data_IF_999744824502
#
_entry.id   IF_999744824502
#
_cell.length_a   1.000
_cell.length_b   1.000
_cell.length_c   1.000
_cell.angle_alpha   90.00
_cell.angle_beta   90.00
_cell.angle_gamma   90.00
#
_symmetry.space_group_name_H-M   'P 1'
#
loop_
_entity.id
_entity.type
_entity.pdbx_description
1 polymer ?
#
# COMPACT_ATOMS: atom_id res chain seq x y z
N UNK A 1 1.42 32.34 11.85
CA UNK A 1 1.18 31.79 10.40
C UNK A 1 -0.35 31.63 10.66
N UNK A 2 -1.24 32.34 9.59
CA UNK A 2 -1.94 31.61 9.36
C UNK A 2 -2.32 30.24 8.99
N UNK A 3 -3.35 28.95 9.51
CA UNK A 3 -2.90 27.62 8.83
C UNK A 3 -4.13 28.05 8.03
N UNK A 4 -3.99 28.56 6.68
CA UNK A 4 -4.35 28.61 5.19
C UNK A 4 -5.69 27.24 5.40
N UNK A 5 -4.98 26.38 5.48
CA UNK A 5 -6.07 25.04 5.80
C UNK A 5 -6.19 24.96 6.36
N UNK A 6 -8.05 24.41 6.80
CA UNK A 6 -8.84 23.56 7.72
C UNK A 6 -8.46 22.28 7.67
N UNK A 7 -8.40 21.17 8.15
CA UNK A 7 -8.83 19.90 8.38
C UNK A 7 -10.19 19.56 7.54
N UNK A 8 -10.06 18.11 6.68
CA UNK A 8 -11.25 18.10 5.85
C UNK A 8 -12.34 17.91 7.00
N UNK A 9 -13.03 18.38 6.74
CA UNK A 9 -14.62 18.22 7.76
C UNK A 9 -15.26 17.03 7.77
N UNK A 10 -14.99 16.10 6.74
CA UNK A 10 -16.19 14.41 6.90
C UNK A 10 -14.82 13.26 7.13
N UNK A 11 -13.89 13.90 7.63
CA UNK A 11 -12.71 12.57 8.27
C UNK A 11 -12.59 13.16 9.97
N UNK A 12 -12.40 12.14 10.34
CA UNK A 12 -12.00 12.59 11.96
C UNK A 12 -10.58 12.70 11.75
N UNK A 13 -9.56 13.65 12.26
CA UNK A 13 -8.77 14.05 12.41
C UNK A 13 -7.90 12.93 13.34
N UNK A 14 -7.22 11.94 12.61
CA UNK A 14 -6.30 10.91 13.45
C UNK A 14 -5.12 11.25 14.16
N UNK A 15 -4.17 12.07 13.48
CA UNK A 15 -2.83 12.45 14.34
C UNK A 15 -2.57 13.45 13.33
N UNK A 16 -1.82 15.09 13.87
CA UNK A 16 -1.31 15.61 13.47
C UNK A 16 -0.06 16.54 13.99
N UNK A 17 0.92 16.10 13.35
CA UNK A 17 2.75 16.76 13.65
C UNK A 17 3.15 17.76 12.79
N UNK A 18 3.87 18.14 13.13
CA UNK A 18 5.23 19.39 12.58
C UNK A 18 6.50 18.61 12.41
N UNK A 19 6.86 18.46 10.87
CA UNK A 19 8.10 17.74 10.69
C UNK A 19 9.36 18.67 10.47
N UNK A 20 10.15 19.05 10.66
CA UNK A 20 11.12 19.79 10.65
C UNK A 20 12.04 19.08 9.26
N UNK A 21 11.91 20.02 7.70
CA UNK A 21 12.34 19.22 6.67
C UNK A 21 13.73 20.18 6.70
N UNK A 22 14.36 20.60 7.38
CA UNK A 22 15.78 20.79 7.51
C UNK A 22 16.58 20.31 8.05
N UNK A 23 15.76 19.24 8.96
CA UNK A 23 16.43 17.65 9.71
C UNK A 23 16.36 16.86 9.10
N UNK A 24 16.07 16.86 7.76
CA UNK A 24 14.93 15.87 7.32
C UNK A 24 16.22 14.78 6.56
N UNK A 25 16.26 13.64 6.61
CA UNK A 25 17.56 12.99 6.06
C UNK A 25 16.96 12.29 4.67
N UNK A 26 17.67 12.68 3.35
CA UNK A 26 17.02 11.68 2.13
C UNK A 26 17.18 10.55 2.44
N UNK A 27 15.78 9.64 1.49
CA UNK A 27 16.04 8.13 1.61
C UNK A 27 17.22 7.34 0.62
N UNK A 28 17.99 6.75 1.50
CA UNK A 28 19.64 6.07 1.32
C UNK A 28 18.83 4.76 0.60
N UNK A 29 19.22 4.56 -0.57
CA UNK A 29 19.60 2.61 -0.90
C UNK A 29 19.62 1.74 0.39
N UNK A 30 19.70 0.78 1.06
CA UNK A 30 19.61 -0.04 1.89
C UNK A 30 21.04 -0.67 1.81
N UNK A 31 21.89 -0.76 2.27
CA UNK A 31 23.33 -1.50 2.49
C UNK A 31 23.11 -2.74 2.35
N UNK A 32 24.01 -3.32 1.87
CA UNK A 32 24.08 -4.85 1.50
C UNK A 32 22.60 -5.51 1.28
N UNK A 33 21.81 -4.74 0.30
CA UNK A 33 20.90 -5.53 -0.35
C UNK A 33 21.46 -5.44 -2.30
N UNK A 34 22.16 -6.01 -2.51
CA UNK A 34 22.58 -6.56 -4.07
C UNK A 34 21.97 -7.73 -4.59
N UNK A 35 20.61 -7.22 -4.76
CA UNK A 35 20.16 -8.46 -5.69
C UNK A 35 20.50 -8.01 -7.56
N UNK A 36 20.82 -9.40 -8.17
CA UNK A 36 20.98 -9.21 -9.85
C UNK A 36 19.80 -8.59 -10.79
N UNK A 37 19.98 -7.41 -11.26
CA UNK A 37 19.01 -6.72 -12.25
C UNK A 37 18.21 -5.60 -11.21
N UNK A 38 18.75 -5.31 -9.81
CA UNK A 38 18.25 -3.95 -9.48
C UNK A 38 18.82 -3.21 -9.31
N UNK A 39 18.21 -1.65 -9.68
CA UNK A 39 18.10 -0.58 -10.20
C UNK A 39 18.65 0.25 -9.32
N UNK A 40 19.09 0.00 -7.65
CA UNK A 40 19.27 0.46 -6.72
C UNK A 40 20.66 1.38 -6.79
N UNK A 41 21.67 0.46 -8.32
CA UNK A 41 22.76 1.45 -8.11
C UNK A 41 22.69 2.74 -9.62
N UNK A 42 21.82 2.67 -10.22
CA UNK A 42 21.01 3.36 -11.40
C UNK A 42 20.71 5.01 -10.86
N UNK A 43 20.61 5.35 -9.30
CA UNK A 43 19.59 6.81 -8.82
C UNK A 43 20.85 7.04 -7.74
N UNK A 44 21.09 8.23 -7.85
CA UNK A 44 21.79 8.75 -6.62
C UNK A 44 20.86 9.40 -5.44
N UNK A 45 20.61 9.42 -3.92
CA UNK A 45 19.56 10.16 -3.12
C UNK A 45 19.73 11.35 -3.69
N UNK A 46 17.94 11.29 -3.77
CA UNK A 46 17.89 12.83 -4.32
C UNK A 46 17.90 13.80 -2.71
N UNK A 47 17.71 15.23 -2.98
CA UNK A 47 17.59 15.98 -1.52
C UNK A 47 16.22 16.05 -2.23
N UNK A 48 15.52 15.52 -0.68
CA UNK A 48 14.21 16.21 -0.77
C UNK A 48 12.99 15.07 -0.41
N UNK A 49 13.81 13.98 -1.25
CA UNK A 49 13.12 12.26 -0.57
C UNK A 49 13.35 11.84 0.53
N UNK A 50 12.30 12.18 1.57
CA UNK A 50 12.42 12.11 2.79
C UNK A 50 11.54 10.55 3.36
N UNK A 51 11.79 9.97 4.42
CA UNK A 51 10.49 9.11 5.37
C UNK A 51 10.27 9.99 6.43
N UNK A 52 8.70 10.08 6.15
CA UNK A 52 7.81 10.71 7.58
C UNK A 52 7.57 10.04 8.14
N UNK A 53 8.12 9.91 9.69
CA UNK A 53 7.67 8.84 10.64
C UNK A 53 6.01 8.59 10.91
N UNK A 54 5.08 7.97 10.25
CA UNK A 54 3.44 7.90 10.54
C UNK A 54 3.27 7.30 12.30
N UNK A 55 4.66 6.55 12.93
CA UNK A 55 4.67 5.73 13.99
C UNK A 55 3.99 4.49 13.58
N UNK A 56 3.09 3.94 14.84
CA UNK A 56 2.89 2.69 14.66
C UNK A 56 0.90 3.35 14.50
N UNK A 57 0.07 2.53 13.39
CA UNK A 57 -1.02 3.14 13.34
C UNK A 57 -2.27 1.96 13.33
N UNK A 58 -2.89 1.78 14.20
CA UNK A 58 -4.48 0.68 13.52
C UNK A 58 -4.58 0.36 12.54
N UNK A 59 -5.01 -1.04 12.36
CA UNK A 59 -5.69 -1.59 10.81
C UNK A 59 -6.29 -0.18 10.35
N UNK A 60 -6.21 -0.15 8.54
CA UNK A 60 -7.06 0.53 8.41
C UNK A 60 -6.65 1.52 7.33
N UNK A 61 -7.81 2.90 6.57
CA UNK A 61 -6.78 3.01 5.27
C UNK A 61 -7.44 4.54 5.95
N UNK A 62 -6.12 5.17 5.73
CA UNK A 62 -5.90 6.53 6.20
C UNK A 62 -5.55 7.71 4.60
N UNK A 63 -6.04 8.84 5.12
CA UNK A 63 -5.99 9.71 4.10
C UNK A 63 -5.25 10.31 4.94
N UNK A 64 -4.18 10.87 4.23
CA UNK A 64 -2.71 11.72 4.66
C UNK A 64 -2.58 12.88 4.25
N UNK A 65 -2.63 14.04 4.81
CA UNK A 65 -2.60 16.27 4.40
C UNK A 65 -0.88 15.84 4.75
N UNK A 66 -0.16 16.64 3.48
CA UNK A 66 1.56 17.47 3.53
C UNK A 66 1.06 18.33 3.07
N UNK A 67 1.11 19.28 4.18
CA UNK A 67 0.93 20.77 4.33
C UNK A 67 2.26 21.54 4.23
N UNK A 68 2.92 22.58 3.53
CA UNK A 68 3.92 23.84 3.63
C UNK A 68 3.62 24.59 2.79
N UNK A 69 3.90 25.68 3.58
CA UNK A 69 3.47 27.02 2.84
C UNK A 69 2.11 27.44 2.65
N UNK A 70 1.76 27.23 1.23
CA UNK A 70 0.59 27.51 0.92
C UNK A 70 0.13 26.17 -0.21
N UNK A 71 1.22 25.47 0.34
CA UNK A 71 0.65 24.29 -0.83
C UNK A 71 0.60 22.98 0.09
N UNK A 72 -0.30 22.16 -0.23
CA UNK A 72 -1.63 20.74 0.05
C UNK A 72 -0.82 19.74 -0.79
N UNK A 73 -0.78 19.09 -0.07
CA UNK A 73 -0.62 17.59 -0.88
C UNK A 73 -1.72 16.39 -0.10
N UNK A 74 -2.04 15.64 -1.35
CA UNK A 74 -3.09 14.42 -0.23
C UNK A 74 -2.30 13.07 -0.81
N UNK A 75 -2.37 11.64 0.27
CA UNK A 75 -2.08 10.38 -0.22
C UNK A 75 -2.64 9.44 0.52
N UNK A 76 -3.29 8.57 0.13
CA UNK A 76 -3.73 7.34 0.72
C UNK A 76 -2.44 6.62 0.99
N UNK A 77 -2.72 5.57 2.29
CA UNK A 77 -1.84 4.98 2.93
C UNK A 77 -2.58 3.87 4.00
N UNK A 78 -2.15 2.72 3.29
CA UNK A 78 -3.15 1.17 3.68
C UNK A 78 -1.81 0.60 4.80
N UNK A 79 -2.99 0.54 6.30
CA UNK A 79 -2.64 -0.07 7.36
C UNK A 79 -3.01 -1.54 7.62
N UNK A 80 -1.94 -2.29 7.21
CA UNK A 80 -2.40 -3.92 7.11
C UNK A 80 -0.99 -4.42 8.03
N UNK A 81 -1.27 -5.61 8.53
CA UNK A 81 0.06 -7.08 9.06
C UNK A 81 -0.15 -7.98 7.70
N UNK A 82 -1.54 -7.92 6.66
CA UNK A 82 -1.48 -9.50 5.48
C UNK A 82 -0.94 -8.55 4.34
N UNK A 83 -0.41 -9.28 3.37
CA UNK A 83 -0.19 -9.16 2.04
C UNK A 83 -0.81 -10.11 1.28
N UNK A 84 -1.74 -9.76 0.03
CA UNK A 84 -1.93 -10.58 -0.94
C UNK A 84 -1.46 -10.82 -1.91
N UNK A 85 -0.95 -12.00 -2.26
CA UNK A 85 -0.15 -12.36 -3.57
C UNK A 85 -1.43 -13.07 -4.41
N UNK A 86 -1.24 -12.56 -6.03
CA UNK A 86 -2.18 -12.67 -7.02
C UNK A 86 -2.16 -13.24 -8.32
N UNK A 87 -2.52 -14.17 -8.53
CA UNK A 87 -2.46 -14.62 -9.99
C UNK A 87 -3.81 -14.58 -10.93
N UNK A 88 -3.25 -14.11 -12.02
CA UNK A 88 -4.59 -14.00 -13.44
C UNK A 88 -4.46 -14.91 -14.10
N UNK A 89 -4.89 -16.04 -14.32
CA UNK A 89 -4.72 -16.79 -15.76
C UNK A 89 -6.15 -17.09 -15.81
N UNK A 90 -6.83 -16.61 -17.75
CA UNK A 90 -7.50 -16.61 -18.38
C UNK A 90 -8.75 -15.72 -17.30
N UNK A 91 -9.58 -16.63 -17.15
CA UNK A 91 -11.17 -16.26 -16.35
C UNK A 91 -10.69 -16.13 -15.15
N UNK A 92 -9.84 -16.98 -14.14
CA UNK A 92 -9.37 -16.72 -12.97
C UNK A 92 -8.67 -16.15 -12.43
N UNK A 93 -9.00 -15.71 -11.01
CA UNK A 93 -8.36 -15.12 -10.27
C UNK A 93 -7.94 -15.93 -8.95
N UNK A 94 -6.67 -16.38 -8.27
CA UNK A 94 -6.48 -16.71 -7.56
C UNK A 94 -5.30 -15.59 -6.53
N UNK A 95 -5.96 -15.17 -5.28
CA UNK A 95 -5.32 -14.90 -4.24
C UNK A 95 -4.72 -15.39 -3.04
N UNK A 96 -3.55 -15.45 -2.21
CA UNK A 96 -3.07 -15.49 -1.11
C UNK A 96 -3.12 -14.71 -0.39
N UNK A 97 -3.80 -14.88 0.60
CA UNK A 97 -3.18 -13.73 1.88
C UNK A 97 -2.37 -14.46 3.06
N UNK A 98 -1.54 -13.73 3.74
CA UNK A 98 -0.12 -14.20 4.27
C UNK A 98 -0.33 -12.80 4.75
N UNK A 99 0.51 -13.17 6.57
CA UNK A 99 0.97 -12.35 7.15
C UNK A 99 2.59 -11.57 7.16
N UNK A 100 2.62 -10.24 6.90
CA UNK A 100 3.68 -9.85 6.24
C UNK A 100 5.19 -10.48 7.27
N UNK A 101 5.14 -11.37 8.48
CA UNK A 101 6.30 -11.21 9.57
C UNK A 101 6.64 -12.89 9.06
N UNK A 102 5.70 -13.92 9.02
CA UNK A 102 6.32 -14.84 9.21
C UNK A 102 5.81 -15.90 8.01
N UNK A 103 4.70 -15.31 7.00
CA UNK A 103 3.71 -15.81 6.07
C UNK A 103 3.04 -16.96 5.91
N UNK A 104 2.48 -16.43 7.16
CA UNK A 104 1.55 -17.72 7.95
C UNK A 104 -0.02 -17.36 6.91
N UNK A 105 -0.72 -18.58 6.98
CA UNK A 105 -1.70 -17.77 6.35
C UNK A 105 -2.54 -17.03 6.89
N UNK A 106 -3.27 -15.84 6.45
CA UNK A 106 -4.42 -15.19 6.92
C UNK A 106 -5.78 -15.29 6.31
N UNK A 107 -6.72 -15.98 6.97
CA UNK A 107 -7.84 -17.09 6.38
C UNK A 107 -8.55 -15.41 6.61
N UNK A 108 -10.04 -15.13 6.27
CA UNK A 108 -11.23 -14.56 6.50
C UNK A 108 -10.80 -13.11 5.83
N UNK A 109 -10.06 -13.06 4.89
CA UNK A 109 -9.85 -11.57 4.03
C UNK A 109 -10.88 -11.49 3.33
N UNK A 110 -12.18 -10.83 3.65
CA UNK A 110 -12.71 -9.93 2.66
C UNK A 110 -11.88 -9.29 1.44
N UNK A 111 -11.84 -9.82 0.02
CA UNK A 111 -11.31 -9.58 -1.47
C UNK A 111 -12.54 -8.92 -2.24
N UNK A 112 -11.83 -7.70 -2.81
CA UNK A 112 -13.00 -7.43 -4.23
C UNK A 112 -11.82 -7.16 -5.20
N UNK A 113 -12.19 -7.77 -5.88
CA UNK A 113 -11.53 -8.04 -7.61
C UNK A 113 -12.33 -6.55 -8.43
N UNK A 114 -11.50 -5.11 -8.79
CA UNK A 114 -12.05 -4.56 -9.45
C UNK A 114 -11.09 -3.99 -10.78
N UNK A 115 -11.69 -3.26 -11.49
CA UNK A 115 -11.22 -3.22 -12.72
C UNK A 115 -10.97 -0.97 -12.57
N UNK A 116 -10.99 -0.89 -11.10
CA UNK A 116 -10.96 1.07 -11.04
C UNK A 116 -12.56 1.88 -11.36
N UNK A 117 -13.16 1.14 -12.17
CA UNK A 117 -14.93 1.53 -12.41
C UNK A 117 -15.71 1.23 -11.03
N UNK A 118 -15.73 -0.40 -11.26
CA UNK A 118 -16.77 -1.14 -10.65
C UNK A 118 -15.98 -2.32 -9.91
N UNK A 119 -16.60 -2.86 -8.84
CA UNK A 119 -15.99 -3.96 -8.87
C UNK A 119 -16.54 -4.98 -9.20
N UNK A 120 -16.38 -6.05 -10.05
CA UNK A 120 -16.07 -7.16 -10.55
C UNK A 120 -16.89 -8.48 -10.44
N UNK A 121 -16.29 -8.82 -9.36
CA UNK A 121 -16.54 -10.32 -7.98
C UNK A 121 -15.98 -10.05 -6.77
N UNK A 122 -16.17 -10.54 -5.79
CA UNK A 122 -16.09 -10.88 -4.40
C UNK A 122 -15.50 -12.07 -3.94
N UNK A 123 -14.99 -11.92 -2.98
CA UNK A 123 -14.95 -13.10 -1.94
C UNK A 123 -14.34 -13.41 -0.67
N UNK A 124 -14.03 -14.49 -0.12
CA UNK A 124 -13.30 -14.11 1.39
C UNK A 124 -12.41 -15.37 1.40
N UNK A 125 -11.29 -15.22 1.77
CA UNK A 125 -10.13 -16.75 1.69
C UNK A 125 -10.95 -17.07 2.79
N UNK A 126 -10.25 -18.90 2.62
CA UNK A 126 -10.71 -20.17 2.99
C UNK A 126 -9.57 -20.00 4.17
N UNK A 127 -9.79 -21.20 5.06
CA UNK A 127 -8.89 -21.58 6.23
C UNK A 127 -6.94 -21.44 5.95
N UNK A 128 -6.79 -21.85 4.16
CA UNK A 128 -5.79 -21.96 3.88
C UNK A 128 -5.42 -20.29 3.04
N UNK A 129 -6.21 -19.64 3.75
CA UNK A 129 -5.79 -18.34 3.30
C UNK A 129 -5.54 -17.88 2.35
N UNK A 130 -6.40 -18.34 1.19
CA UNK A 130 -6.81 -19.06 -0.28
C UNK A 130 -8.00 -18.43 -1.08
N UNK A 131 -8.07 -17.76 -1.71
CA UNK A 131 -9.54 -17.53 -2.44
C UNK A 131 -9.30 -17.21 -3.84
N UNK A 132 -10.00 -18.12 -4.54
CA UNK A 132 -10.34 -18.23 -6.34
C UNK A 132 -11.86 -17.76 -6.85
N UNK A 133 -11.45 -16.89 -7.68
CA UNK A 133 -12.55 -15.59 -8.49
C UNK A 133 -12.48 -16.16 -9.90
N UNK A 134 -13.84 -16.10 -10.61
CA UNK A 134 -14.02 -16.75 -11.73
C UNK A 134 -14.63 -15.65 -12.21
N UNK A 135 -14.14 -14.53 -13.13
CA UNK A 135 -14.44 -13.70 -13.95
C UNK A 135 -13.60 -13.16 -15.47
N UNK A 136 -14.13 -12.87 -16.17
CA UNK A 136 -12.53 -12.09 -17.25
C UNK A 136 -12.20 -11.42 -16.81
N UNK A 137 -10.95 -11.53 -17.33
CA UNK A 137 -10.13 -10.34 -16.49
C UNK A 137 -9.76 -9.08 -17.80
N UNK A 138 -10.27 -8.22 -17.48
CA UNK A 138 -9.46 -6.96 -17.97
C UNK A 138 -8.36 -6.58 -17.91
N UNK A 139 -7.21 -5.99 -18.97
CA UNK A 139 -6.16 -5.65 -19.03
C UNK A 139 -5.17 -4.69 -17.82
N UNK A 140 -6.17 -4.16 -16.80
CA UNK A 140 -6.08 -3.62 -15.61
C UNK A 140 -7.09 -3.99 -14.57
N UNK A 141 -6.42 -4.36 -13.39
CA UNK A 141 -7.48 -4.95 -12.44
C UNK A 141 -6.58 -4.60 -11.29
N UNK A 142 -7.12 -4.63 -9.72
CA UNK A 142 -7.04 -4.18 -8.80
C UNK A 142 -7.60 -5.43 -7.99
N UNK A 143 -6.87 -5.73 -6.72
CA UNK A 143 -7.41 -7.02 -5.87
C UNK A 143 -7.71 -5.57 -4.36
N UNK A 144 -8.49 -5.19 -3.89
CA UNK A 144 -8.54 -4.35 -2.37
C UNK A 144 -8.78 -5.42 -1.89
N UNK A 145 -8.28 -5.53 -0.66
CA UNK A 145 -9.19 -6.88 0.79
C UNK A 145 -9.25 -5.81 1.82
N UNK A 146 -9.40 -6.24 2.79
CA UNK A 146 -9.39 -5.96 4.13
C UNK A 146 -9.47 -7.84 5.24
N UNK A 147 -8.54 -7.14 6.04
CA UNK A 147 -7.87 -8.84 6.90
C UNK A 147 -9.14 -8.92 8.08
N UNK A 148 -9.22 -9.77 9.08
CA UNK A 148 -10.01 -9.99 10.02
C UNK A 148 -9.55 -8.86 10.81
N UNK A 149 -8.53 -8.38 11.09
CA UNK A 149 -7.91 -7.26 11.80
C UNK A 149 -8.31 -5.85 11.54
N UNK A 150 -9.13 -5.26 10.14
CA UNK A 150 -9.40 -4.28 9.62
C UNK A 150 -8.71 -3.93 9.15
N UNK A 151 -7.32 -4.36 8.84
CA UNK A 151 -5.80 -4.06 7.84
C UNK A 151 -6.77 -4.10 6.17
N UNK A 152 -6.31 -2.60 5.88
CA UNK A 152 -6.65 -2.89 4.66
C UNK A 152 -5.11 -2.61 3.76
N UNK A 153 -5.66 -3.76 2.66
CA UNK A 153 -4.36 -3.35 1.49
C UNK A 153 -4.65 -3.42 0.03
N UNK A 154 -3.32 -3.45 -0.97
CA UNK A 154 -4.17 -3.55 -2.18
C UNK A 154 -2.91 -4.30 -2.70
N UNK A 155 -3.46 -5.17 -3.77
CA UNK A 155 -2.42 -5.80 -4.35
C UNK A 155 -2.88 -5.52 -6.13
N UNK A 156 -1.94 -5.08 -6.94
CA UNK A 156 -2.07 -5.06 -8.55
C UNK A 156 -1.66 -5.83 -9.13
N UNK A 157 -2.43 -5.29 -10.49
CA UNK A 157 -1.85 -7.01 -11.76
C UNK A 157 -1.00 -6.52 -12.52
N UNK A 158 -0.48 -5.40 -12.30
CA UNK A 158 0.63 -4.62 -13.22
C UNK A 158 1.47 -3.99 -12.52
N UNK A 159 2.71 -4.14 -13.43
CA UNK A 159 4.06 -3.66 -12.99
C UNK A 159 4.53 -2.16 -13.31
N UNK A 160 4.88 -1.33 -12.05
CA UNK A 160 5.56 -0.17 -12.23
C UNK A 160 7.30 0.30 -12.32
N UNK A 161 7.70 -0.19 -13.14
CA UNK A 161 9.13 -0.10 -12.65
C UNK A 161 9.72 0.97 -11.40
N UNK A 162 8.73 2.07 -11.16
CA UNK A 162 8.75 2.89 -9.95
C UNK A 162 8.82 1.98 -8.26
N UNK A 163 8.41 1.62 -8.76
CA UNK A 163 7.64 0.46 -7.35
C UNK A 163 9.16 -0.35 -6.69
N UNK A 164 10.03 -0.65 -6.79
CA UNK A 164 11.00 -1.65 -6.82
C UNK A 164 11.57 -0.81 -5.58
N UNK A 165 11.26 0.18 -5.44
CA UNK A 165 12.21 0.57 -3.56
C UNK A 165 11.64 0.41 -2.64
N UNK A 166 9.97 0.26 -2.44
CA UNK A 166 9.37 -0.12 -1.01
C UNK A 166 8.62 -1.38 -0.59
N UNK A 167 8.65 -2.22 -2.27
CA UNK A 167 7.79 -3.21 -1.44
C UNK A 167 8.71 -4.89 -1.13
N UNK A 168 9.39 -4.61 0.51
CA UNK A 168 10.16 -5.68 0.71
C UNK A 168 9.41 -7.08 0.82
N UNK A 169 9.07 -7.99 -0.25
CA UNK A 169 8.39 -9.25 0.02
C UNK A 169 9.85 -9.88 0.62
N UNK A 170 9.46 -10.25 1.88
CA UNK A 170 11.11 -10.97 2.31
C UNK A 170 10.32 -12.15 3.47
#
# INVERSE_FOLDING_TARGET
QNNQFSPLKKYPLVEQFRYPLWQAKPVEPQQGVKLEGASSNFISPQPGNIYIPLGKQEPGLYLVEAMVGGYRATTVVFVSDTVALSKVSGNELLVWTAGKKQGEAKPGSEILWTDGLGVMTRGVTDDSGTLQLQHISPERSYILGKDAEGGVFVSENFFYESEIYNTRLY
#
